data_IF_827147501844
#
_entry.id   IF_827147501844
#
_cell.length_a   1.000
_cell.length_b   1.000
_cell.length_c   1.000
_cell.angle_alpha   90.00
_cell.angle_beta   90.00
_cell.angle_gamma   90.00
#
_symmetry.space_group_name_H-M   'P 1'
#
loop_
_entity.id
_entity.type
_entity.pdbx_description
1 polymer ?
#
# COMPACT_ATOMS: atom_id res chain seq x y z
N UNK A 1 20.90 72.82 -17.85
CA UNK A 1 20.72 72.15 -16.79
C UNK A 1 20.02 71.16 -17.53
N UNK A 2 20.79 69.91 -17.40
CA UNK A 2 20.39 68.49 -17.72
C UNK A 2 19.47 67.95 -16.31
N UNK A 3 18.47 67.31 -16.51
CA UNK A 3 18.32 66.01 -15.55
C UNK A 3 18.52 65.02 -16.01
N UNK A 4 19.31 64.34 -15.15
CA UNK A 4 20.00 62.87 -16.00
C UNK A 4 18.64 61.77 -14.94
N UNK A 5 17.49 61.17 -15.97
CA UNK A 5 16.84 59.94 -15.96
C UNK A 5 18.08 59.06 -15.27
N UNK A 6 18.12 58.26 -14.49
CA UNK A 6 18.50 57.09 -13.95
C UNK A 6 17.64 55.81 -14.42
N UNK A 7 17.69 55.10 -15.63
CA UNK A 7 17.17 53.79 -15.95
C UNK A 7 17.40 52.94 -14.56
N UNK A 8 16.28 52.35 -13.93
CA UNK A 8 16.43 51.41 -12.79
C UNK A 8 15.94 49.99 -13.81
N UNK A 9 16.97 48.86 -14.03
CA UNK A 9 16.60 47.54 -14.75
C UNK A 9 15.85 46.58 -13.74
N UNK A 10 14.50 46.65 -14.00
CA UNK A 10 13.43 45.67 -13.30
C UNK A 10 14.21 43.97 -13.14
N UNK A 11 14.92 43.10 -12.46
CA UNK A 11 15.07 41.87 -13.09
C UNK A 11 13.65 41.22 -12.71
N UNK A 12 13.38 40.69 -13.41
CA UNK A 12 11.59 39.97 -13.60
C UNK A 12 12.49 38.54 -12.76
N UNK A 13 12.68 38.46 -12.19
CA UNK A 13 12.81 36.63 -11.37
C UNK A 13 10.89 35.75 -11.73
N UNK A 14 11.49 34.81 -13.28
CA UNK A 14 10.61 33.58 -13.22
C UNK A 14 10.76 32.86 -12.06
N UNK A 15 9.68 32.66 -11.14
CA UNK A 15 8.89 31.71 -10.70
C UNK A 15 8.72 30.71 -11.15
N UNK A 16 9.80 29.62 -11.63
CA UNK A 16 8.85 28.37 -11.98
C UNK A 16 8.57 27.54 -10.93
N UNK A 17 7.00 27.69 -11.08
CA UNK A 17 6.14 26.60 -10.02
C UNK A 17 5.94 25.37 -10.65
N UNK A 18 7.01 24.21 -10.63
CA UNK A 18 6.73 23.22 -10.99
C UNK A 18 5.64 22.37 -10.35
N UNK A 19 4.43 22.71 -11.15
CA UNK A 19 3.25 21.99 -10.97
C UNK A 19 3.35 20.69 -11.19
N UNK A 20 3.27 19.79 -9.31
CA UNK A 20 3.59 18.59 -9.64
C UNK A 20 1.81 18.06 -9.88
N UNK A 21 1.52 17.42 -10.94
CA UNK A 21 0.93 16.94 -11.80
C UNK A 21 0.43 15.78 -10.25
N UNK A 22 -0.22 15.32 -9.34
CA UNK A 22 -0.83 14.95 -8.79
C UNK A 22 -1.66 14.12 -9.62
N UNK A 23 -1.78 13.16 -10.30
CA UNK A 23 -3.11 12.52 -10.85
C UNK A 23 -3.50 11.93 -9.66
N UNK A 24 -4.48 12.78 -9.17
CA UNK A 24 -5.44 12.39 -8.25
C UNK A 24 -6.57 11.33 -9.11
N UNK A 25 -6.71 10.32 -9.05
CA UNK A 25 -7.56 8.96 -9.78
C UNK A 25 -8.90 9.62 -9.78
N UNK A 26 -9.65 9.91 -10.56
CA UNK A 26 -11.04 9.77 -10.90
C UNK A 26 -11.61 9.04 -9.90
N UNK A 27 -12.61 9.07 -8.73
CA UNK A 27 -13.48 8.08 -8.03
C UNK A 27 -14.12 7.77 -9.42
N UNK A 28 -14.22 6.53 -9.27
CA UNK A 28 -15.04 6.06 -10.40
C UNK A 28 -16.42 5.90 -9.96
N UNK A 29 -17.13 6.74 -10.85
CA UNK A 29 -18.58 6.96 -10.98
C UNK A 29 -19.62 5.48 -11.17
N UNK A 30 -19.85 4.99 -9.91
CA UNK A 30 -20.87 3.63 -10.44
C UNK A 30 -22.33 4.08 -10.52
N UNK A 31 -23.41 4.14 -11.78
CA UNK A 31 -24.51 4.23 -11.77
C UNK A 31 -25.31 3.60 -10.98
N UNK A 32 -26.40 4.09 -10.95
CA UNK A 32 -27.08 3.73 -10.10
C UNK A 32 -27.29 2.47 -10.42
N UNK A 33 -27.90 1.36 -9.71
CA UNK A 33 -28.34 -0.11 -9.73
C UNK A 33 -27.47 -0.78 -11.17
N UNK A 34 -26.01 -0.27 -11.16
CA UNK A 34 -25.23 -1.11 -11.75
C UNK A 34 -24.01 -1.68 -11.10
N UNK A 35 -23.69 -2.87 -11.52
CA UNK A 35 -22.28 -3.45 -11.34
C UNK A 35 -21.09 -2.92 -11.79
N UNK A 36 -19.73 -2.96 -11.14
CA UNK A 36 -18.48 -2.91 -11.66
C UNK A 36 -18.02 -4.11 -11.71
N UNK A 37 -17.71 -4.36 -13.60
CA UNK A 37 -17.10 -5.65 -13.60
C UNK A 37 -15.57 -5.04 -14.20
N UNK A 38 -14.76 -5.94 -13.80
CA UNK A 38 -13.61 -5.98 -14.30
C UNK A 38 -13.21 -6.94 -14.89
N UNK A 39 -12.41 -7.88 -15.72
CA UNK A 39 -12.33 -8.44 -16.73
C UNK A 39 -10.55 -8.98 -15.58
N UNK A 40 -10.59 -10.48 -15.52
CA UNK A 40 -9.13 -10.79 -15.32
C UNK A 40 -7.88 -9.91 -15.83
N UNK A 41 -8.10 -10.22 -16.92
CA UNK A 41 -7.25 -9.55 -18.37
C UNK A 41 -6.43 -7.98 -18.31
N UNK A 42 -7.48 -7.34 -17.23
CA UNK A 42 -7.61 -6.02 -17.43
C UNK A 42 -7.34 -5.59 -15.89
N UNK A 43 -6.80 -6.60 -14.95
CA UNK A 43 -5.65 -6.58 -13.82
C UNK A 43 -4.47 -6.51 -14.31
N UNK A 44 -3.54 -5.72 -14.22
CA UNK A 44 -2.06 -5.10 -14.01
C UNK A 44 -1.46 -5.86 -12.89
N UNK A 45 -0.61 -6.17 -12.62
CA UNK A 45 0.14 -6.55 -11.69
C UNK A 45 1.39 -5.51 -11.67
N UNK A 46 1.42 -4.46 -10.46
CA UNK A 46 2.70 -3.52 -10.56
C UNK A 46 3.80 -4.03 -9.16
N UNK A 47 5.12 -3.76 -9.47
CA UNK A 47 5.74 -3.81 -8.08
C UNK A 47 5.64 -2.96 -7.09
N UNK A 48 5.37 -3.81 -6.22
CA UNK A 48 5.59 -3.49 -4.67
C UNK A 48 6.83 -2.10 -4.52
N UNK A 49 6.47 -1.01 -3.62
CA UNK A 49 7.52 0.04 -3.74
C UNK A 49 8.69 -0.49 -2.72
N UNK A 50 9.94 -0.81 -2.99
CA UNK A 50 10.87 -1.13 -2.21
C UNK A 50 11.58 -0.43 -1.21
N UNK A 51 10.34 1.08 -0.94
CA UNK A 51 11.12 1.49 0.10
C UNK A 51 10.63 1.22 1.52
N UNK A 52 9.39 0.25 0.97
CA UNK A 52 7.89 -0.36 2.42
C UNK A 52 8.15 -2.00 2.03
N UNK A 53 8.92 -2.75 1.27
CA UNK A 53 8.83 -3.85 1.07
C UNK A 53 10.50 -4.48 1.25
N UNK A 54 10.32 -5.33 1.88
CA UNK A 54 11.90 -6.14 1.87
C UNK A 54 11.37 -7.43 0.66
N UNK A 55 12.13 -7.49 -0.64
CA UNK A 55 12.21 -8.53 -1.00
C UNK A 55 11.51 -7.99 -2.22
N UNK A 56 11.03 -9.11 -3.30
CA UNK A 56 10.66 -8.39 -3.95
C UNK A 56 9.16 -9.04 -4.31
N UNK A 57 8.25 -8.21 -4.17
CA UNK A 57 6.41 -8.14 -4.23
C UNK A 57 5.91 -7.65 -5.36
N UNK A 58 5.16 -7.91 -5.70
CA UNK A 58 3.76 -7.72 -7.12
C UNK A 58 2.52 -7.23 -6.13
N UNK A 59 2.01 -6.00 -6.48
CA UNK A 59 0.33 -5.88 -6.34
C UNK A 59 -0.42 -5.83 -7.68
N UNK A 60 -1.67 -6.39 -7.24
CA UNK A 60 -2.69 -6.29 -8.05
C UNK A 60 -3.78 -5.67 -7.83
N UNK A 61 -4.02 -4.33 -8.06
CA UNK A 61 -5.11 -3.81 -7.13
C UNK A 61 -6.42 -3.74 -8.01
N UNK A 62 -7.63 -4.39 -7.22
CA UNK A 62 -8.61 -5.16 -7.65
C UNK A 62 -10.18 -3.89 -7.91
N UNK A 63 -9.97 -2.88 -6.21
CA UNK A 63 -11.29 -1.74 -6.16
C UNK A 63 -10.39 -1.07 -5.19
N UNK A 64 -10.67 0.38 -6.00
CA UNK A 64 -10.20 1.32 -5.02
C UNK A 64 -11.32 2.66 -5.29
N UNK A 65 -11.48 3.22 -4.12
CA UNK A 65 -12.15 4.04 -3.99
C UNK A 65 -13.47 4.26 -4.63
N UNK A 66 -14.30 3.30 -4.28
CA UNK A 66 -15.78 3.14 -5.14
C UNK A 66 -17.02 3.57 -4.34
N UNK A 67 -17.55 4.61 -4.62
CA UNK A 67 -18.13 5.07 -3.55
C UNK A 67 -19.32 4.23 -2.94
N UNK A 68 -19.89 4.61 -1.84
CA UNK A 68 -20.26 3.68 -0.89
C UNK A 68 -19.90 2.43 -0.19
N UNK A 69 -18.51 1.94 -0.81
CA UNK A 69 -17.60 1.15 -0.37
C UNK A 69 -16.53 1.67 0.39
N UNK A 70 -16.16 1.81 1.75
CA UNK A 70 -15.54 2.56 2.51
C UNK A 70 -14.03 1.44 2.54
N UNK A 71 -13.77 0.69 1.71
CA UNK A 71 -12.89 -0.22 1.69
C UNK A 71 -12.28 -0.51 0.39
N UNK A 72 -11.05 -1.05 -0.02
CA UNK A 72 -10.12 -1.21 -1.15
C UNK A 72 -9.78 -2.89 -1.28
N UNK A 73 -9.44 -3.35 -2.20
CA UNK A 73 -9.08 -4.46 -2.04
C UNK A 73 -8.18 -4.55 -3.25
N UNK A 74 -7.26 -5.77 -2.86
CA UNK A 74 -6.04 -6.29 -3.86
C UNK A 74 -5.38 -7.36 -3.28
N UNK A 75 -4.55 -7.86 -4.51
CA UNK A 75 -3.78 -9.31 -4.30
C UNK A 75 -2.64 -8.73 -4.34
N UNK A 76 -1.70 -9.33 -3.12
CA UNK A 76 0.10 -9.35 -2.96
C UNK A 76 0.29 -10.44 -3.15
N UNK A 77 1.39 -10.47 -4.05
CA UNK A 77 2.22 -11.63 -4.12
C UNK A 77 3.67 -11.76 -3.94
N UNK A 78 4.31 -12.22 -2.85
CA UNK A 78 5.40 -11.40 -2.53
C UNK A 78 6.48 -13.10 -2.85
N UNK A 79 7.33 -13.10 -2.91
CA UNK A 79 8.49 -13.94 -3.47
C UNK A 79 9.21 -14.71 -2.45
N UNK A 80 9.73 -15.80 -2.47
CA UNK A 80 10.49 -16.22 -0.93
C UNK A 80 11.15 -14.98 -0.16
N UNK A 81 10.96 -15.22 1.47
CA UNK A 81 11.46 -14.35 2.17
C UNK A 81 10.69 -12.61 1.86
N UNK A 82 10.11 -12.14 1.18
CA UNK A 82 9.79 -11.01 0.62
C UNK A 82 8.58 -10.69 1.60
N UNK A 83 8.59 -9.55 2.46
CA UNK A 83 7.81 -9.04 3.32
C UNK A 83 7.42 -7.63 3.28
N UNK A 84 6.13 -6.90 4.33
CA UNK A 84 6.43 -5.83 4.45
C UNK A 84 7.08 -5.16 5.15
N UNK A 85 7.17 -3.87 5.13
CA UNK A 85 7.62 -2.87 6.87
C UNK A 85 6.72 -3.37 7.90
N UNK A 86 7.22 -2.94 8.56
CA UNK A 86 6.22 -2.52 10.16
C UNK A 86 5.32 -1.48 9.54
N UNK A 87 3.84 -2.04 9.64
CA UNK A 87 2.90 -0.97 9.35
C UNK A 87 1.45 -0.89 9.96
N UNK A 88 0.66 0.06 9.98
CA UNK A 88 -0.89 0.10 10.74
C UNK A 88 -1.86 0.69 9.26
N UNK A 89 -2.73 0.07 9.76
CA UNK A 89 -4.17 0.75 8.95
C UNK A 89 -4.80 1.48 9.89
N UNK A 90 -5.19 2.70 9.31
CA UNK A 90 -6.17 3.52 10.49
C UNK A 90 -7.27 2.76 10.86
N UNK A 91 -8.00 2.28 9.78
CA UNK A 91 -9.44 1.52 9.54
C UNK A 91 -8.93 0.20 9.55
N UNK A 92 -8.18 -0.64 10.09
CA UNK A 92 -7.92 -2.06 10.21
C UNK A 92 -7.86 -2.76 8.73
N UNK A 93 -7.63 -3.67 8.65
CA UNK A 93 -7.08 -4.50 7.24
C UNK A 93 -7.34 -6.45 8.21
N UNK A 94 -7.79 -6.79 6.49
CA UNK A 94 -7.94 -8.42 7.10
C UNK A 94 -7.55 -8.91 5.86
N UNK A 95 -6.61 -10.02 5.59
CA UNK A 95 -6.07 -10.32 4.28
C UNK A 95 -6.43 -12.68 4.60
N UNK A 96 -6.78 -12.85 3.52
CA UNK A 96 -6.61 -14.11 3.42
C UNK A 96 -5.26 -15.11 2.30
N UNK A 97 -4.92 -16.00 2.71
CA UNK A 97 -4.09 -16.42 2.11
C UNK A 97 -4.54 -17.30 0.96
N UNK A 98 -4.21 -17.03 -0.55
CA UNK A 98 -4.94 -18.16 -1.60
C UNK A 98 -3.76 -18.75 -1.65
N UNK A 99 -2.60 -18.92 -1.60
CA UNK A 99 -1.30 -19.85 -2.10
C UNK A 99 -0.35 -19.59 -1.42
N UNK A 100 0.50 -20.82 -1.26
CA UNK A 100 1.91 -20.69 -0.48
C UNK A 100 2.03 -20.24 0.86
N UNK A 101 3.03 -20.38 1.71
CA UNK A 101 2.92 -20.28 2.62
C UNK A 101 3.88 -18.95 3.47
N UNK A 102 3.15 -18.28 4.09
CA UNK A 102 3.65 -16.84 4.83
C UNK A 102 3.79 -16.75 6.28
N UNK A 103 4.18 -15.48 6.66
CA UNK A 103 4.11 -15.42 8.26
C UNK A 103 3.55 -14.08 7.91
N UNK A 104 2.54 -13.79 9.44
CA UNK A 104 2.37 -12.26 10.01
C UNK A 104 3.17 -12.35 11.43
N UNK A 105 2.75 -11.27 11.73
CA UNK A 105 3.33 -10.81 13.33
C UNK A 105 2.78 -9.84 13.96
N UNK A 106 2.46 -9.36 14.93
CA UNK A 106 2.31 -7.76 15.49
C UNK A 106 3.61 -7.47 16.27
N UNK A 107 3.67 -6.03 16.51
CA UNK A 107 4.76 -5.70 16.76
C UNK A 107 5.23 -5.99 18.27
N UNK A 108 6.20 -6.64 18.82
CA UNK A 108 6.55 -7.02 19.97
C UNK A 108 6.31 -9.14 20.51
N UNK A 109 5.34 -9.04 19.71
CA UNK A 109 5.43 -10.62 19.04
C UNK A 109 6.07 -11.25 18.38
N UNK A 110 5.77 -12.76 18.71
CA UNK A 110 6.83 -13.19 17.51
C UNK A 110 5.38 -14.21 16.63
N UNK A 111 6.03 -14.45 15.54
CA UNK A 111 5.67 -14.50 13.70
C UNK A 111 4.73 -15.96 13.87
N UNK A 112 3.87 -15.32 13.70
CA UNK A 112 2.54 -16.86 13.10
C UNK A 112 3.03 -17.41 11.61
N UNK A 113 3.04 -18.52 11.62
CA UNK A 113 3.27 -19.09 10.08
C UNK A 113 1.23 -19.03 9.82
N UNK A 114 1.22 -18.55 8.27
CA UNK A 114 0.07 -18.60 7.97
C UNK A 114 0.11 -19.41 6.69
N UNK A 115 -1.41 -20.28 6.39
CA UNK A 115 -1.48 -21.08 4.88
C UNK A 115 -2.50 -20.95 4.23
N UNK A 116 -2.78 -21.36 3.25
CA UNK A 116 -4.12 -21.27 2.25
C UNK A 116 -5.01 -21.50 2.53
N UNK A 117 -6.09 -20.23 3.19
CA UNK A 117 -7.43 -20.65 3.62
C UNK A 117 -7.52 -19.93 4.99
N UNK A 118 -6.43 -19.70 5.31
CA UNK A 118 -6.16 -18.78 7.14
C UNK A 118 -6.64 -17.16 6.64
N UNK A 119 -7.13 -16.90 7.78
CA UNK A 119 -7.51 -15.54 7.54
C UNK A 119 -6.96 -14.95 8.78
N UNK A 120 -6.80 -14.10 8.48
CA UNK A 120 -5.71 -12.74 9.53
C UNK A 120 -6.34 -11.23 9.40
N UNK A 121 -6.86 -11.12 10.39
CA UNK A 121 -7.35 -9.91 11.04
C UNK A 121 -6.50 -8.70 11.92
N UNK A 122 -6.34 -7.62 11.46
CA UNK A 122 -5.31 -6.72 11.72
C UNK A 122 -6.58 -5.44 12.19
N UNK A 123 -7.01 -5.38 13.50
CA UNK A 123 -7.81 -4.25 14.08
C UNK A 123 -7.15 -3.08 13.58
N UNK A 124 -7.90 -1.59 13.19
CA UNK A 124 -7.29 -0.11 13.20
C UNK A 124 -6.16 -0.05 14.77
N UNK A 125 -5.56 0.68 14.09
CA UNK A 125 -3.80 0.78 14.64
C UNK A 125 -2.98 -0.30 15.20
N UNK A 126 -3.15 -1.39 14.84
CA UNK A 126 -2.13 -2.34 15.21
C UNK A 126 -1.44 -2.21 14.22
N UNK A 127 0.03 -2.40 14.72
CA UNK A 127 1.27 -2.00 14.06
C UNK A 127 1.42 -3.96 13.88
N UNK A 128 1.52 -4.38 12.59
CA UNK A 128 2.18 -5.43 12.02
C UNK A 128 2.64 -5.76 11.19
N UNK A 129 3.23 -6.68 10.18
CA UNK A 129 3.86 -7.16 9.01
C UNK A 129 3.20 -8.24 8.76
N UNK A 130 3.26 -9.00 7.68
CA UNK A 130 3.11 -9.85 6.53
C UNK A 130 4.07 -10.22 5.31
N UNK A 131 4.15 -11.45 5.03
CA UNK A 131 4.69 -11.55 4.16
C UNK A 131 5.20 -13.27 3.96
N UNK A 132 5.87 -13.75 2.75
CA UNK A 132 6.15 -15.34 2.20
C UNK A 132 7.33 -15.74 3.03
N UNK A 133 7.09 -17.26 3.56
CA UNK A 133 7.80 -18.23 3.99
C UNK A 133 9.05 -18.65 3.19
N UNK A 134 10.40 -18.55 3.60
CA UNK A 134 11.69 -18.40 3.24
C UNK A 134 11.57 -19.19 2.14
N UNK A 135 10.98 -20.31 1.54
CA UNK A 135 11.27 -21.12 0.44
C UNK A 135 10.27 -20.97 -0.12
N UNK A 136 9.42 -20.17 -0.13
CA UNK A 136 7.69 -20.52 -1.21
C UNK A 136 7.40 -19.07 -1.46
N UNK A 137 7.05 -18.36 -2.60
CA UNK A 137 5.49 -17.22 -2.55
C UNK A 137 4.67 -17.93 -2.18
N UNK A 138 4.21 -16.25 -1.45
CA UNK A 138 2.79 -16.28 -0.59
C UNK A 138 2.17 -15.15 -1.52
N UNK A 139 0.79 -16.00 -1.85
CA UNK A 139 -0.01 -15.02 -2.65
C UNK A 139 -1.72 -14.78 -1.55
N UNK A 140 -1.94 -13.67 -1.33
CA UNK A 140 -2.65 -13.19 -0.21
C UNK A 140 -3.54 -11.96 -1.02
N UNK A 141 -4.96 -12.07 -0.65
CA UNK A 141 -6.03 -10.83 -1.52
C UNK A 141 -6.09 -10.44 0.35
N UNK A 142 -5.56 -9.11 0.03
CA UNK A 142 -6.12 -8.17 1.34
C UNK A 142 -7.63 -7.48 0.79
N UNK A 143 -8.02 -7.06 2.08
CA UNK A 143 -9.34 -5.58 2.21
C UNK A 143 -8.86 -5.25 3.59
N UNK A 144 -8.67 -4.30 2.34
CA UNK A 144 -8.55 -2.85 3.93
C UNK A 144 -9.15 -1.53 4.04
N UNK A 145 -9.61 -1.20 5.26
CA UNK A 145 -10.64 -0.12 5.17
C UNK A 145 -9.75 1.47 4.60
N UNK A 146 -10.55 2.18 4.25
CA UNK A 146 -10.82 3.40 4.25
C UNK A 146 -10.73 4.84 5.23
N UNK A 147 -9.88 5.31 5.20
CA UNK A 147 -9.67 6.38 5.97
C UNK A 147 -10.30 7.72 5.77
N UNK A 148 -11.35 8.05 6.21
CA UNK A 148 -12.00 9.33 5.45
C UNK A 148 -11.01 10.62 4.90
N UNK A 149 -9.74 10.55 5.81
CA UNK A 149 -8.59 11.10 5.51
C UNK A 149 -7.74 11.03 4.63
N UNK A 150 -8.28 10.14 3.43
CA UNK A 150 -7.31 9.20 2.84
C UNK A 150 -6.23 8.46 2.82
N UNK A 151 -5.81 8.66 4.38
CA UNK A 151 -4.53 7.49 4.64
C UNK A 151 -4.71 6.49 4.90
N UNK A 152 -4.73 5.46 3.90
CA UNK A 152 -4.89 3.99 4.04
C UNK A 152 -3.91 3.36 5.00
N UNK A 153 -2.82 3.24 4.81
CA UNK A 153 -1.76 3.13 5.86
C UNK A 153 -0.61 4.15 6.66
N UNK A 154 0.07 3.50 7.35
CA UNK A 154 0.96 4.28 7.74
C UNK A 154 2.14 3.42 7.86
N UNK A 155 3.48 3.69 6.81
CA UNK A 155 4.73 2.95 7.15
C UNK A 155 5.49 2.81 7.92
N UNK A 156 6.36 2.19 8.26
CA UNK A 156 7.17 2.55 9.98
C UNK A 156 8.49 1.87 9.14
N UNK A 157 9.43 1.20 10.27
CA UNK A 157 10.23 1.02 9.95
C UNK A 157 10.27 -0.51 9.44
N UNK A 158 11.42 -0.90 9.00
CA UNK A 158 11.51 -2.74 8.30
C UNK A 158 11.41 -3.61 9.76
N UNK A 159 10.98 -4.43 9.20
CA UNK A 159 11.09 -5.72 10.16
C UNK A 159 12.52 -6.21 9.41
N UNK A 160 13.25 -6.67 10.69
CA UNK A 160 14.17 -7.39 10.84
C UNK A 160 14.28 -8.83 10.23
N UNK A 161 15.27 -9.84 9.82
CA UNK A 161 15.60 -10.79 9.78
C UNK A 161 15.30 -11.45 11.21
N UNK A 162 15.79 -10.81 12.09
CA UNK A 162 15.70 -11.32 13.88
C UNK A 162 13.98 -11.83 13.81
N UNK A 163 13.18 -10.99 13.92
CA UNK A 163 11.95 -10.24 14.08
C UNK A 163 11.11 -11.31 13.33
N UNK A 164 11.11 -11.27 11.84
CA UNK A 164 10.63 -12.22 11.09
C UNK A 164 10.54 -13.76 10.92
N UNK A 165 11.85 -13.84 11.75
CA UNK A 165 11.95 -15.43 11.54
C UNK A 165 12.07 -16.13 13.00
N UNK A 166 11.67 -15.26 14.20
CA UNK A 166 11.11 -15.70 15.81
C UNK A 166 9.36 -16.07 15.84
N UNK A 167 9.20 -17.19 15.02
CA UNK A 167 8.06 -17.79 15.19
C UNK A 167 7.19 -18.51 16.63
N UNK A 168 6.22 -18.37 16.33
CA UNK A 168 5.25 -19.33 17.49
C UNK A 168 5.87 -20.88 17.02
N UNK A 169 5.84 -21.32 17.99
CA UNK A 169 6.14 -23.23 18.40
C UNK A 169 5.16 -23.75 18.44
#
# INVERSE_FOLDING_TARGET
MEEKLKKSAFVAALLFTAFSCVNVMAAETVPANSQIYKEAKSLSKVPANSKVFTGKAEVIPMSQQVPGMPVHNGIVIFEPGARTFWHIHPAGQFFTVLRGEGRTGVYGEKARVVKPGDVVICPAGVKHFHGAGPDTQMVQMTVTGDHPEGKGVTWLEEVTDEQYNKIEK
#
